data_IF_774440791969
#
_entry.id   IF_774440791969
#
_cell.length_a   1.000
_cell.length_b   1.000
_cell.length_c   1.000
_cell.angle_alpha   90.00
_cell.angle_beta   90.00
_cell.angle_gamma   90.00
#
_symmetry.space_group_name_H-M   'P 1'
#
loop_
_entity.id
_entity.type
_entity.pdbx_description
1 polymer ?
#
# COMPACT_ATOMS: atom_id res chain seq x y z
N UNK A 1 7.08 -0.93 13.39
CA UNK A 1 6.93 -1.15 11.33
C UNK A 1 7.10 0.49 10.85
N UNK A 2 7.66 0.58 9.84
CA UNK A 2 7.90 2.04 8.96
C UNK A 2 6.73 1.82 7.81
N UNK A 3 5.26 2.32 7.85
CA UNK A 3 4.70 1.55 6.52
C UNK A 3 4.87 2.58 5.25
N UNK A 4 5.47 3.95 5.86
CA UNK A 4 5.95 5.13 5.05
C UNK A 4 6.85 5.17 4.03
N UNK A 5 7.84 4.11 4.41
CA UNK A 5 9.18 3.71 4.03
C UNK A 5 8.27 2.19 3.26
N UNK A 6 7.65 1.54 3.71
CA UNK A 6 7.30 0.65 2.31
C UNK A 6 6.64 1.57 1.38
N UNK A 7 5.59 2.51 1.71
CA UNK A 7 4.69 3.32 0.97
C UNK A 7 5.94 3.89 -0.38
N UNK A 8 6.68 4.01 -0.02
CA UNK A 8 7.85 4.85 -0.94
C UNK A 8 8.31 4.01 -1.83
N UNK A 9 8.49 2.87 -1.28
CA UNK A 9 8.75 1.34 -2.23
C UNK A 9 8.20 0.85 -3.12
N UNK A 10 6.92 1.05 -2.90
CA UNK A 10 5.96 0.46 -3.81
C UNK A 10 6.55 2.24 -4.86
N UNK A 11 5.86 3.06 -4.50
CA UNK A 11 6.06 3.96 -5.65
C UNK A 11 7.10 4.37 -6.71
N UNK A 12 8.40 4.06 -5.76
CA UNK A 12 9.23 3.74 -6.48
C UNK A 12 9.59 2.61 -7.28
N UNK A 13 8.75 1.44 -7.32
CA UNK A 13 8.71 0.60 -7.93
C UNK A 13 9.64 -0.65 -7.49
N UNK A 14 10.06 -0.40 -6.47
CA UNK A 14 11.00 -0.96 -5.47
C UNK A 14 10.29 -2.30 -5.17
N UNK A 15 9.31 -2.35 -5.05
CA UNK A 15 8.24 -3.39 -4.24
C UNK A 15 7.09 -3.44 -5.62
N UNK A 16 6.74 -4.81 -5.82
CA UNK A 16 5.99 -4.70 -6.95
C UNK A 16 4.35 -5.18 -5.75
N UNK A 17 4.35 -5.43 -4.79
CA UNK A 17 3.48 -5.23 -4.29
C UNK A 17 3.29 -5.51 -2.75
N UNK A 18 2.41 -5.13 -1.84
CA UNK A 18 2.80 -5.39 -0.18
C UNK A 18 1.60 -5.85 0.25
N UNK A 19 1.73 -6.90 0.67
CA UNK A 19 0.27 -7.91 1.45
C UNK A 19 0.42 -7.41 3.12
N UNK A 20 -0.89 -6.43 2.99
CA UNK A 20 -1.46 -6.41 4.71
C UNK A 20 -1.81 -7.02 5.41
N UNK A 21 -2.12 -7.53 6.16
CA UNK A 21 -2.93 -8.50 7.05
C UNK A 21 -3.80 -8.20 7.72
N UNK A 22 -5.10 -8.96 7.82
CA UNK A 22 -5.82 -8.08 8.80
C UNK A 22 -6.13 -7.15 9.37
N UNK A 23 -5.13 -7.53 10.93
CA UNK A 23 -5.02 -7.09 12.02
C UNK A 23 -3.87 -5.86 11.75
N UNK A 24 -3.22 -5.53 10.64
CA UNK A 24 -2.55 -4.55 10.62
C UNK A 24 -3.20 -3.61 9.11
N UNK A 25 -4.12 -4.25 8.85
CA UNK A 25 -4.52 -3.30 7.72
C UNK A 25 -5.58 -1.75 8.13
N UNK A 26 -5.62 -1.89 9.37
CA UNK A 26 -6.25 -0.39 9.62
C UNK A 26 -5.47 0.69 10.05
N UNK A 27 -4.14 0.37 10.71
CA UNK A 27 -3.34 1.16 10.60
C UNK A 27 -2.41 1.48 9.19
N UNK A 28 -2.37 0.35 8.71
CA UNK A 28 -1.60 0.43 7.00
C UNK A 28 -2.46 1.54 6.50
N UNK A 29 -3.67 1.64 7.00
CA UNK A 29 -4.49 2.49 5.67
C UNK A 29 -4.19 4.04 6.68
N UNK A 30 -4.13 4.00 7.86
CA UNK A 30 -4.18 5.15 8.25
C UNK A 30 -2.82 5.98 7.64
N UNK A 31 -1.79 5.51 7.99
CA UNK A 31 -0.78 6.06 7.29
C UNK A 31 -0.56 6.43 5.90
N UNK A 32 -1.34 5.39 4.95
CA UNK A 32 -1.45 5.72 3.58
C UNK A 32 -2.81 6.91 3.33
N UNK A 33 -3.79 7.01 4.22
CA UNK A 33 -4.39 8.18 4.22
C UNK A 33 -3.75 9.47 4.26
N UNK A 34 -2.34 9.80 5.02
CA UNK A 34 -1.70 10.73 5.15
C UNK A 34 -0.41 10.94 4.69
N UNK A 35 -0.15 9.92 3.05
CA UNK A 35 0.25 9.59 2.69
C UNK A 35 0.34 10.75 1.31
N UNK A 36 1.13 11.19 1.36
CA UNK A 36 1.34 12.44 0.10
C UNK A 36 0.95 11.90 -1.73
N UNK A 37 1.47 10.71 -1.39
CA UNK A 37 1.43 9.95 -3.27
C UNK A 37 0.18 8.98 -2.83
N UNK A 38 -0.68 9.25 -2.13
CA UNK A 38 -1.59 7.74 -2.12
C UNK A 38 -2.27 7.66 -2.78
N UNK A 39 -2.47 8.80 -4.11
CA UNK A 39 -3.09 8.53 -5.32
C UNK A 39 -2.68 7.49 -6.21
N UNK A 40 -1.12 7.15 -5.60
CA UNK A 40 -0.31 5.99 -6.82
C UNK A 40 -0.60 4.74 -6.18
N UNK A 41 -1.56 4.35 -5.03
CA UNK A 41 -1.16 3.06 -4.42
C UNK A 41 -3.36 2.82 -4.80
N UNK A 42 -2.95 1.54 -4.60
CA UNK A 42 -4.19 1.03 -4.74
C UNK A 42 -4.29 -0.46 -4.32
N UNK A 43 -5.20 -0.72 -3.65
CA UNK A 43 -5.37 -1.86 -2.43
C UNK A 43 -6.52 -2.39 -2.95
N UNK A 44 -6.40 -3.97 -2.95
CA UNK A 44 -6.71 -5.01 -3.65
C UNK A 44 -7.26 -5.98 -2.27
N UNK A 45 -8.30 -6.07 -2.17
CA UNK A 45 -9.28 -7.09 -0.81
C UNK A 45 -8.75 -8.48 -1.29
N UNK A 46 -7.97 -9.50 -0.40
CA UNK A 46 -8.55 -10.70 -0.68
C UNK A 46 -8.73 -11.40 0.56
N UNK A 47 -9.22 -12.29 0.23
CA UNK A 47 -9.95 -13.84 1.48
C UNK A 47 -8.97 -13.68 2.48
N UNK A 48 -10.43 -14.07 3.54
CA UNK A 48 -9.35 -13.77 4.69
C UNK A 48 -9.01 -12.09 5.32
N UNK A 49 -9.33 -11.20 4.87
CA UNK A 49 -8.82 -9.72 4.81
C UNK A 49 -7.60 -9.51 4.95
N UNK A 50 -6.84 -9.68 3.96
CA UNK A 50 -5.84 -9.24 3.67
C UNK A 50 -5.85 -8.19 2.48
N UNK A 51 -4.78 -7.42 2.33
CA UNK A 51 -4.82 -6.46 1.36
C UNK A 51 -3.39 -6.56 0.60
N UNK A 52 -3.73 -7.03 -0.52
CA UNK A 52 -2.75 -6.17 -1.36
C UNK A 52 -2.51 -5.04 -1.89
N UNK A 53 -1.58 -4.14 -1.65
CA UNK A 53 -1.24 -3.00 -2.03
C UNK A 53 -0.20 -3.13 -2.72
N UNK A 54 -0.73 -2.31 -4.37
CA UNK A 54 0.22 -1.66 -5.33
C UNK A 54 0.63 -0.47 -5.70
N UNK A 55 1.15 -0.05 -6.69
CA UNK A 55 1.22 1.33 -7.34
C UNK A 55 0.53 1.22 -8.48
N UNK A 56 -0.10 2.34 -8.28
CA UNK A 56 -0.96 2.49 -9.96
C UNK A 56 0.02 2.80 -10.96
N UNK A 57 0.70 2.06 -11.89
CA UNK A 57 1.24 2.48 -13.23
C UNK A 57 0.10 3.66 -14.36
N UNK A 58 -0.08 5.28 -13.69
CA UNK A 58 -0.67 5.29 -14.69
C UNK A 58 0.55 6.69 -15.59
N UNK A 59 1.55 6.02 -16.15
CA UNK A 59 2.33 7.00 -16.94
C UNK A 59 2.06 6.76 -18.34
N UNK A 60 0.96 5.79 -18.75
CA UNK A 60 0.99 5.20 -20.26
C UNK A 60 0.09 5.64 -20.69
#
# INVERSE_FOLDING_TARGET
>A
MDYQKILDQLVNKELKEYKVEANNAFEFQKTLRNYEKRQSITGKAQRGGSIIYTAVNSDD
#
